data_IF_642227889796
#
_entry.id   IF_642227889796
#
_cell.length_a   1.000
_cell.length_b   1.000
_cell.length_c   1.000
_cell.angle_alpha   90.00
_cell.angle_beta   90.00
_cell.angle_gamma   90.00
#
_symmetry.space_group_name_H-M   'P 1'
#
loop_
_entity.id
_entity.type
_entity.pdbx_description
1 polymer ?
#
# COMPACT_ATOMS: atom_id res chain seq x y z
N UNK A 1 21.92 -38.53 29.02
CA UNK A 1 21.23 -37.58 30.00
C UNK A 1 20.48 -36.63 28.88
N UNK A 2 19.49 -37.16 28.57
CA UNK A 2 17.92 -37.22 28.59
C UNK A 2 17.59 -35.50 29.34
N UNK A 3 16.29 -35.60 28.54
CA UNK A 3 15.37 -34.55 29.00
C UNK A 3 15.40 -33.10 28.48
N UNK A 4 14.20 -32.11 27.93
CA UNK A 4 12.95 -32.65 28.00
C UNK A 4 12.06 -31.88 27.24
N UNK A 5 11.20 -33.14 26.27
CA UNK A 5 10.05 -32.33 25.47
C UNK A 5 9.03 -31.51 26.11
N UNK A 6 8.66 -29.76 25.42
CA UNK A 6 7.75 -29.50 25.60
C UNK A 6 6.67 -28.88 24.29
N UNK A 7 6.03 -30.02 23.85
CA UNK A 7 4.42 -29.79 22.93
C UNK A 7 3.58 -28.99 23.91
N UNK A 8 3.17 -27.71 23.25
CA UNK A 8 1.65 -27.14 23.55
C UNK A 8 0.90 -26.70 22.39
N UNK A 9 0.31 -28.30 22.20
CA UNK A 9 -0.76 -28.31 20.81
C UNK A 9 -1.93 -27.87 21.89
N UNK A 10 -2.91 -26.83 21.76
CA UNK A 10 -3.80 -26.53 22.10
C UNK A 10 -5.07 -26.20 20.91
N UNK A 11 -6.11 -27.57 20.72
CA UNK A 11 -6.55 -27.97 20.11
C UNK A 11 -8.10 -27.79 21.06
N UNK A 12 -9.10 -26.82 20.16
CA UNK A 12 -9.98 -26.67 20.68
C UNK A 12 -10.78 -26.78 19.47
N UNK A 13 -12.03 -27.40 19.53
CA UNK A 13 -12.95 -28.59 18.88
C UNK A 13 -14.24 -27.17 18.50
N UNK A 14 -14.70 -27.60 16.98
CA UNK A 14 -15.82 -27.66 16.32
C UNK A 14 -16.83 -26.79 16.89
N UNK A 15 -17.78 -26.41 15.52
CA UNK A 15 -18.85 -26.38 15.66
C UNK A 15 -18.97 -26.45 14.28
N UNK A 16 -20.04 -27.76 13.82
CA UNK A 16 -20.79 -27.79 12.65
C UNK A 16 -21.60 -27.84 12.40
N UNK A 17 -22.32 -26.84 12.01
CA UNK A 17 -23.99 -27.22 11.73
C UNK A 17 -24.46 -26.38 10.70
N UNK A 18 -25.25 -26.50 9.59
CA UNK A 18 -25.84 -28.07 9.33
C UNK A 18 -26.08 -27.39 7.35
N UNK A 19 -26.58 -28.68 6.91
CA UNK A 19 -26.99 -28.53 5.53
C UNK A 19 -28.44 -27.83 5.50
N UNK A 20 -28.98 -27.34 4.64
CA UNK A 20 -30.20 -27.57 3.56
C UNK A 20 -30.14 -26.98 2.19
N UNK A 21 -30.02 -28.00 1.16
CA UNK A 21 -30.88 -27.46 0.16
C UNK A 21 -32.40 -28.20 -0.10
N UNK A 22 -33.16 -27.24 -0.82
CA UNK A 22 -34.13 -28.00 -1.42
C UNK A 22 -35.39 -27.02 -1.89
N UNK A 23 -35.49 -27.21 -3.63
CA UNK A 23 -35.87 -26.46 -3.96
C UNK A 23 -37.21 -26.30 -4.03
N UNK A 24 -38.80 -25.15 -4.42
CA UNK A 24 -39.33 -24.96 -5.90
C UNK A 24 -40.22 -23.97 -5.80
N UNK A 25 -40.10 -23.16 -7.08
CA UNK A 25 -41.00 -23.12 -8.12
C UNK A 25 -43.01 -22.00 -7.76
N UNK A 26 -42.33 -20.70 -8.16
CA UNK A 26 -43.46 -20.36 -8.45
C UNK A 26 -43.84 -18.84 -7.66
N UNK A 27 -44.17 -17.22 -8.50
CA UNK A 27 -45.06 -16.78 -9.52
C UNK A 27 -44.64 -15.26 -9.67
N UNK A 28 -44.68 -14.63 -10.67
CA UNK A 28 -44.60 -13.21 -11.27
C UNK A 28 -45.30 -12.50 -10.51
N UNK A 29 -44.56 -11.30 -10.03
CA UNK A 29 -45.27 -9.77 -10.95
C UNK A 29 -44.12 -8.68 -10.84
N UNK A 30 -44.30 -8.41 -12.30
CA UNK A 30 -43.25 -7.13 -11.88
C UNK A 30 -43.24 -5.98 -11.34
N UNK A 31 -41.71 -4.91 -11.07
CA UNK A 31 -41.44 -4.15 -10.57
C UNK A 31 -40.48 -3.65 -11.05
N UNK A 32 -39.66 -2.99 -12.16
CA UNK A 32 -38.78 -2.24 -12.30
C UNK A 32 -37.27 -2.46 -12.36
N UNK A 33 -36.61 -2.80 -13.78
CA UNK A 33 -35.11 -3.00 -13.82
C UNK A 33 -34.79 -1.25 -13.06
N UNK A 34 -33.72 -1.66 -12.85
CA UNK A 34 -31.69 -0.61 -13.44
C UNK A 34 -31.28 -1.47 -13.61
N UNK A 35 -31.11 -1.58 -14.88
CA UNK A 35 -29.86 -1.55 -15.79
C UNK A 35 -28.07 -1.44 -14.83
N UNK A 36 -27.89 -2.98 -15.02
CA UNK A 36 -26.40 -3.13 -14.79
C UNK A 36 -25.65 -2.37 -15.15
N UNK A 37 -24.83 -2.26 -13.95
CA UNK A 37 -23.36 -1.72 -13.42
C UNK A 37 -22.86 -2.87 -13.08
N UNK A 38 -22.50 -4.35 -13.70
CA UNK A 38 -21.45 -4.91 -13.65
C UNK A 38 -20.05 -4.47 -13.96
N UNK A 39 -19.50 -3.43 -13.59
CA UNK A 39 -18.10 -2.54 -14.16
C UNK A 39 -17.46 -2.73 -13.01
N UNK A 40 -18.04 -2.90 -11.71
CA UNK A 40 -16.88 -3.33 -10.56
C UNK A 40 -15.78 -4.84 -10.76
N UNK A 41 -16.26 -6.20 -11.20
CA UNK A 41 -15.68 -7.14 -11.22
C UNK A 41 -15.04 -7.64 -12.11
N UNK A 42 -15.19 -7.14 -13.42
CA UNK A 42 -13.79 -7.69 -14.15
C UNK A 42 -12.54 -7.03 -14.10
N UNK A 43 -12.61 -5.40 -13.39
CA UNK A 43 -11.26 -5.28 -13.42
C UNK A 43 -9.78 -6.06 -12.71
N UNK A 44 -10.60 -7.00 -11.62
CA UNK A 44 -9.45 -7.39 -10.52
C UNK A 44 -9.06 -9.24 -11.20
N UNK A 45 -9.07 -9.53 -12.44
CA UNK A 45 -8.91 -10.91 -12.79
C UNK A 45 -7.75 -10.45 -13.56
N UNK A 46 -7.03 -9.86 -13.80
CA UNK A 46 -5.58 -9.68 -14.38
C UNK A 46 -4.88 -7.75 -14.23
N UNK A 47 -5.00 -8.11 -12.79
CA UNK A 47 -3.73 -7.71 -12.30
C UNK A 47 -2.70 -7.99 -11.82
N UNK A 48 -1.61 -8.07 -12.49
CA UNK A 48 0.11 -8.49 -11.61
C UNK A 48 -0.13 -8.39 -10.37
N UNK A 49 0.48 -9.42 -9.69
CA UNK A 49 0.14 -9.03 -8.09
C UNK A 49 1.48 -8.55 -7.91
N UNK A 50 1.43 -7.37 -7.26
CA UNK A 50 2.88 -6.86 -6.38
C UNK A 50 2.87 -6.67 -5.33
N UNK A 51 3.98 -7.53 -4.60
CA UNK A 51 4.48 -7.44 -3.04
C UNK A 51 5.10 -6.63 -2.63
N UNK A 52 5.11 -6.23 -1.50
CA UNK A 52 6.11 -5.14 -0.57
C UNK A 52 6.31 -5.91 0.34
N UNK A 53 7.45 -6.29 1.06
CA UNK A 53 7.64 -6.38 2.72
C UNK A 53 7.21 -7.49 2.88
N UNK A 54 6.90 -8.51 2.20
CA UNK A 54 6.18 -9.77 1.99
C UNK A 54 4.50 -9.92 2.09
N UNK A 55 4.03 -8.74 1.78
CA UNK A 55 2.32 -8.61 1.84
C UNK A 55 2.34 -7.69 0.00
N UNK A 56 0.55 -8.45 -0.22
CA UNK A 56 0.18 -8.20 -1.27
C UNK A 56 -0.24 -6.91 -1.33
N UNK A 57 0.22 -6.13 -2.19
CA UNK A 57 -0.66 -5.01 -2.15
C UNK A 57 -1.90 -5.12 -3.05
N UNK A 58 -2.72 -4.44 -2.34
CA UNK A 58 -4.71 -4.02 -2.97
C UNK A 58 -4.14 -3.01 -3.94
N UNK A 59 -3.82 -2.03 -3.03
CA UNK A 59 -4.20 -0.99 -3.69
C UNK A 59 -2.80 0.35 -3.32
N UNK A 60 -2.64 1.06 -3.78
CA UNK A 60 -1.95 2.23 -3.54
C UNK A 60 -2.41 3.49 -4.13
N UNK A 61 -2.86 4.73 -3.04
CA UNK A 61 -3.08 6.01 -3.25
C UNK A 61 -1.71 6.83 -3.09
N UNK A 62 -2.02 8.04 -4.11
CA UNK A 62 -0.87 8.88 -3.51
C UNK A 62 -1.68 9.88 -3.87
N UNK A 63 -1.14 11.16 -3.13
CA UNK A 63 -2.25 12.71 -2.58
C UNK A 63 -1.18 13.49 -2.33
N UNK A 64 -1.32 14.54 -3.42
CA UNK A 64 -0.51 15.36 -3.50
C UNK A 64 -0.39 16.69 -2.30
N UNK A 65 -0.08 17.00 -1.55
CA UNK A 65 0.15 17.87 -0.32
C UNK A 65 0.15 19.26 -0.86
N UNK A 66 0.81 19.24 -2.04
CA UNK A 66 1.39 20.71 -2.52
C UNK A 66 0.13 21.68 -3.22
N UNK A 67 -1.10 20.55 -3.92
CA UNK A 67 -2.26 20.75 -4.44
C UNK A 67 -3.36 20.47 -3.60
N UNK A 68 -4.19 21.46 -2.96
CA UNK A 68 -5.74 21.55 -2.09
C UNK A 68 -6.28 21.16 -3.38
N UNK A 69 -7.14 20.00 -2.72
CA UNK A 69 -8.59 19.16 -3.17
C UNK A 69 -8.34 18.59 -5.03
N UNK A 70 -6.86 17.96 -5.15
CA UNK A 70 -6.78 16.71 -5.87
C UNK A 70 -6.47 15.75 -5.53
N UNK A 71 -7.31 14.79 -5.50
CA UNK A 71 -6.52 13.26 -5.19
C UNK A 71 -5.68 13.06 -6.76
N UNK A 72 -4.94 13.08 -6.23
CA UNK A 72 -3.87 12.90 -7.94
C UNK A 72 -3.94 11.67 -7.68
N UNK A 73 -5.06 11.05 -7.98
CA UNK A 73 -4.93 9.28 -8.20
C UNK A 73 -4.22 9.03 -9.40
N UNK A 74 -2.96 9.84 -9.60
CA UNK A 74 -2.43 9.22 -10.57
C UNK A 74 -1.76 7.88 -10.83
N UNK A 75 -2.20 7.54 -12.16
CA UNK A 75 -1.89 6.26 -12.12
C UNK A 75 -0.54 5.96 -12.92
N UNK A 76 0.33 6.51 -11.33
CA UNK A 76 1.49 5.95 -11.30
C UNK A 76 1.77 4.25 -11.62
N UNK A 77 2.96 3.40 -12.12
CA UNK A 77 3.44 2.67 -12.16
C UNK A 77 4.57 2.36 -11.02
N UNK A 78 3.14 2.38 -9.60
CA UNK A 78 4.02 2.29 -8.64
C UNK A 78 4.99 1.08 -8.60
N UNK A 79 4.63 -0.11 -9.53
CA UNK A 79 5.25 -1.17 -9.14
C UNK A 79 7.21 -1.06 -9.35
N UNK A 80 7.42 0.40 -10.18
CA UNK A 80 8.78 0.86 -9.93
C UNK A 80 9.30 1.80 -9.04
N UNK A 81 8.10 2.22 -8.21
CA UNK A 81 8.54 3.28 -6.72
C UNK A 81 8.54 2.05 -5.85
N UNK A 82 8.55 1.31 -5.76
CA UNK A 82 7.95 -0.21 -4.35
C UNK A 82 9.35 -1.07 -5.17
N UNK A 83 9.68 -1.05 -6.16
CA UNK A 83 11.19 -1.42 -6.89
C UNK A 83 11.98 -1.14 -6.13
N UNK A 84 12.11 0.16 -5.96
CA UNK A 84 13.13 1.30 -5.93
C UNK A 84 13.63 1.05 -4.78
N UNK A 85 12.29 1.35 -3.76
CA UNK A 85 12.10 0.81 -2.19
C UNK A 85 12.87 -0.21 -1.79
N UNK A 86 12.80 -1.27 -2.79
CA UNK A 86 13.22 -2.69 -2.62
C UNK A 86 14.44 -3.06 -2.84
N UNK A 87 14.91 -2.34 -3.81
CA UNK A 87 16.40 -2.19 -4.18
C UNK A 87 17.29 -1.69 -3.46
N UNK A 88 16.59 -0.30 -3.05
CA UNK A 88 17.23 0.45 -1.87
C UNK A 88 17.40 -0.30 -0.72
N UNK A 89 16.42 -1.13 -0.30
CA UNK A 89 16.21 -1.80 0.74
C UNK A 89 16.45 -0.50 1.98
N UNK A 90 15.57 -0.92 3.19
CA UNK A 90 15.78 -0.51 4.34
C UNK A 90 17.29 -0.35 5.16
N UNK A 91 17.83 -2.34 5.39
CA UNK A 91 18.79 -2.47 5.57
C UNK A 91 20.01 -2.82 4.89
N UNK A 92 20.21 -2.51 3.54
CA UNK A 92 21.43 -2.49 2.78
C UNK A 92 21.79 -1.19 2.88
N UNK A 93 21.93 -0.11 3.04
CA UNK A 93 22.62 1.17 3.16
C UNK A 93 22.94 0.80 5.15
N UNK A 94 24.04 0.72 5.45
CA UNK A 94 24.68 0.14 6.67
C UNK A 94 24.54 1.82 7.65
N UNK A 95 24.47 2.88 6.88
CA UNK A 95 24.51 4.28 7.70
C UNK A 95 22.78 3.80 8.14
N UNK A 96 23.35 3.33 9.24
CA UNK A 96 21.50 3.04 10.27
C UNK A 96 20.31 4.40 9.99
N UNK A 97 19.34 4.32 9.35
CA UNK A 97 18.10 5.37 9.67
C UNK A 97 18.35 6.26 10.42
N UNK A 98 19.14 7.12 9.76
CA UNK A 98 19.22 8.40 10.50
C UNK A 98 17.49 8.95 10.32
N UNK A 99 17.22 9.21 11.54
CA UNK A 99 15.60 9.34 11.81
C UNK A 99 15.40 11.29 11.02
N UNK A 100 14.91 11.13 9.67
CA UNK A 100 14.64 12.56 9.22
C UNK A 100 13.19 12.92 10.28
N UNK A 101 14.04 13.88 10.98
CA UNK A 101 13.26 14.74 11.73
C UNK A 101 11.90 15.51 10.93
N UNK A 102 10.60 15.11 11.46
CA UNK A 102 9.70 15.88 10.98
C UNK A 102 9.70 17.14 11.38
N UNK A 103 10.21 17.77 11.36
CA UNK A 103 10.12 19.32 11.43
C UNK A 103 8.75 20.11 10.94
N UNK A 104 9.11 21.60 11.26
CA UNK A 104 7.92 22.28 10.56
C UNK A 104 8.64 22.61 8.81
N UNK A 105 9.73 22.87 8.80
CA UNK A 105 10.13 22.32 7.49
C UNK A 105 10.12 21.56 6.69
N UNK A 106 10.70 20.33 7.21
CA UNK A 106 10.22 19.31 6.53
C UNK A 106 9.02 18.73 6.16
N UNK A 107 7.83 19.09 7.00
CA UNK A 107 6.19 19.03 7.03
C UNK A 107 6.09 20.04 5.56
N UNK A 108 6.15 21.02 5.34
CA UNK A 108 5.95 22.14 4.38
C UNK A 108 6.48 22.04 3.23
N UNK A 109 7.43 20.72 3.24
CA UNK A 109 8.35 20.38 1.62
C UNK A 109 7.44 19.17 1.43
N UNK A 110 6.96 18.46 2.45
CA UNK A 110 6.22 17.24 1.68
C UNK A 110 5.57 17.32 0.27
N UNK A 111 5.81 16.61 -0.59
CA UNK A 111 5.80 16.29 -1.94
C UNK A 111 4.39 15.84 -2.44
N UNK A 112 4.21 14.50 -1.42
CA UNK A 112 3.38 13.77 -1.35
C UNK A 112 2.72 12.60 -0.30
N UNK A 113 2.02 12.34 0.07
CA UNK A 113 1.59 11.36 0.62
C UNK A 113 1.29 9.83 0.12
N UNK A 114 1.55 8.84 0.57
CA UNK A 114 1.51 7.35 -0.19
C UNK A 114 1.04 6.37 0.87
N UNK A 115 -0.53 6.41 0.43
CA UNK A 115 -0.65 5.17 1.38
C UNK A 115 -1.20 3.62 0.50
N UNK A 116 -0.55 2.87 1.28
CA UNK A 116 -0.09 1.44 0.41
C UNK A 116 -1.15 0.88 1.51
N UNK A 117 -2.23 0.26 0.35
CA UNK A 117 -3.34 -0.76 1.21
C UNK A 117 -2.91 -2.06 0.76
N UNK A 118 -2.90 -3.46 1.82
CA UNK A 118 -2.74 -4.68 1.86
C UNK A 118 -3.61 -5.55 1.52
N UNK A 119 -3.53 -6.79 0.79
CA UNK A 119 -4.78 -7.41 1.17
C UNK A 119 -5.71 -7.58 1.94
N UNK A 120 -4.47 -7.94 3.49
CA UNK A 120 -4.79 -8.22 4.41
C UNK A 120 -5.33 -6.99 5.27
N UNK A 121 -5.95 -5.99 4.97
CA UNK A 121 -6.71 -4.93 5.54
C UNK A 121 -5.64 -3.84 6.07
N UNK A 122 -4.57 -4.56 6.20
CA UNK A 122 -3.16 -3.36 6.91
C UNK A 122 -3.42 -2.39 5.94
N UNK A 123 -2.71 -1.15 6.45
CA UNK A 123 -2.13 -0.35 5.87
C UNK A 123 -0.89 0.52 6.40
N UNK A 124 -0.20 1.24 5.07
CA UNK A 124 1.04 1.89 5.76
C UNK A 124 1.11 3.23 5.05
N UNK A 125 1.52 3.92 5.61
CA UNK A 125 1.53 5.59 5.00
C UNK A 125 3.40 6.28 4.94
N UNK A 126 3.38 6.63 3.57
CA UNK A 126 4.67 6.84 3.59
C UNK A 126 4.25 8.63 2.78
N UNK A 127 5.66 9.42 3.44
CA UNK A 127 5.36 10.52 2.95
C UNK A 127 6.86 10.69 2.21
N UNK A 128 6.68 11.61 0.79
CA UNK A 128 7.31 12.33 0.02
C UNK A 128 8.12 13.07 -0.38
N UNK A 129 9.42 13.31 -0.64
CA UNK A 129 10.00 14.17 -1.10
C UNK A 129 10.57 14.15 -2.20
N UNK A 130 10.33 15.21 -3.20
CA UNK A 130 10.78 14.69 -4.73
C UNK A 130 11.74 16.00 -4.55
N UNK A 131 13.08 15.45 -4.23
CA UNK A 131 14.45 16.46 -4.56
C UNK A 131 15.23 16.58 -5.77
N UNK A 132 16.17 17.71 -5.85
CA UNK A 132 16.90 17.11 -7.49
C UNK A 132 17.72 16.20 -7.11
N UNK A 133 17.39 15.05 -8.28
CA UNK A 133 18.34 13.67 -8.10
C UNK A 133 18.32 13.19 -6.99
N UNK A 134 16.92 13.14 -6.37
CA UNK A 134 16.75 11.98 -5.06
C UNK A 134 15.78 12.13 -4.47
N UNK A 135 15.20 11.03 -4.37
CA UNK A 135 13.66 10.69 -3.96
C UNK A 135 14.00 10.06 -2.30
N UNK A 136 13.47 10.98 -0.75
CA UNK A 136 12.72 10.14 -0.03
C UNK A 136 11.83 9.81 0.60
N UNK A 137 11.55 8.53 0.77
CA UNK A 137 10.48 8.22 1.06
C UNK A 137 10.38 7.37 2.81
N UNK A 138 9.95 7.91 3.17
CA UNK A 138 9.64 7.97 4.79
C UNK A 138 8.51 7.16 5.26
N UNK A 139 8.39 6.29 6.21
CA UNK A 139 7.56 5.34 7.06
C UNK A 139 6.68 6.37 7.85
N UNK A 140 5.58 6.62 8.10
CA UNK A 140 5.09 7.42 9.17
C UNK A 140 3.61 6.30 9.84
N UNK A 141 3.93 5.93 10.97
CA UNK A 141 3.21 4.93 11.55
C UNK A 141 2.39 5.51 12.57
N UNK A 142 2.17 7.12 13.03
CA UNK A 142 1.52 7.79 13.69
C UNK A 142 1.42 9.08 13.31
N UNK A 143 0.90 10.07 13.48
CA UNK A 143 0.61 11.57 13.34
C UNK A 143 1.40 12.43 14.10
N UNK A 144 1.94 11.82 15.16
CA UNK A 144 2.68 12.75 15.70
C UNK A 144 3.76 12.21 16.06
N UNK A 145 4.71 11.19 15.16
CA UNK A 145 5.96 10.50 14.95
C UNK A 145 6.77 11.77 14.29
N UNK A 146 7.70 12.17 15.27
CA UNK A 146 9.12 13.02 14.57
C UNK A 146 10.13 12.74 14.13
N UNK A 147 10.83 11.66 14.55
CA UNK A 147 11.69 10.44 13.53
C UNK A 147 11.10 9.16 12.65
N UNK A 148 11.39 9.66 11.28
CA UNK A 148 10.90 8.70 10.86
C UNK A 148 11.54 7.93 9.75
N UNK A 149 11.58 6.81 10.04
CA UNK A 149 12.10 5.66 9.13
C UNK A 149 12.20 5.66 7.44
N UNK A 150 13.55 6.02 6.47
CA UNK A 150 12.97 6.39 5.23
C UNK A 150 13.96 5.78 4.54
N UNK A 151 13.83 5.77 3.10
CA UNK A 151 14.52 5.41 2.12
C UNK A 151 15.57 6.37 1.46
N UNK A 152 16.44 6.40 0.76
CA UNK A 152 17.40 7.31 0.34
C UNK A 152 17.35 7.24 -0.86
N UNK A 153 16.38 7.15 -2.48
CA UNK A 153 16.56 6.63 -3.29
C UNK A 153 17.09 7.42 -4.41
N UNK A 154 18.69 7.15 -4.71
CA UNK A 154 19.58 7.72 -5.48
C UNK A 154 19.92 7.65 -7.24
N UNK A 155 20.41 8.04 -7.96
CA UNK A 155 20.92 7.90 -9.24
C UNK A 155 19.83 7.51 -10.08
N UNK A 156 19.69 6.46 -10.69
CA UNK A 156 19.13 5.77 -11.64
C UNK A 156 17.26 5.49 -11.79
N UNK A 157 17.52 5.06 -10.13
CA UNK A 157 16.48 4.63 -9.76
C UNK A 157 15.57 6.38 -8.83
N UNK A 158 16.55 7.51 -8.51
CA UNK A 158 15.75 8.37 -8.37
C UNK A 158 15.26 8.97 -9.52
N UNK A 159 15.91 9.10 -10.81
CA UNK A 159 15.75 9.86 -11.88
C UNK A 159 14.42 8.99 -12.61
N UNK A 160 14.41 8.25 -12.81
CA UNK A 160 13.10 7.18 -13.21
C UNK A 160 11.83 7.85 -12.21
N UNK A 161 11.91 7.71 -10.98
CA UNK A 161 10.45 7.79 -9.76
C UNK A 161 10.19 9.36 -10.69
N UNK A 162 11.28 10.43 -10.38
CA UNK A 162 11.04 11.92 -10.67
C UNK A 162 10.53 11.71 -12.09
N UNK A 163 10.83 11.21 -13.00
CA UNK A 163 10.41 11.23 -14.49
C UNK A 163 9.09 10.94 -14.13
N UNK A 164 8.54 9.70 -13.55
CA UNK A 164 6.84 9.57 -13.19
C UNK A 164 5.90 10.22 -12.85
N UNK A 165 6.34 11.32 -11.91
CA UNK A 165 5.89 13.02 -11.01
C UNK A 165 5.80 13.78 -12.14
N UNK A 166 6.80 13.94 -13.11
CA UNK A 166 6.53 15.29 -14.14
C UNK A 166 5.48 14.65 -14.95
N UNK A 167 5.20 13.49 -15.66
CA UNK A 167 4.71 13.29 -16.49
C UNK A 167 3.25 12.73 -16.35
N UNK A 168 3.16 13.63 -14.95
CA UNK A 168 1.47 13.19 -14.54
C UNK A 168 0.84 14.82 -13.91
N UNK A 169 1.23 15.77 -14.09
CA UNK A 169 0.98 17.16 -13.67
C UNK A 169 -0.11 17.92 -14.63
N UNK A 170 -0.61 17.52 -15.60
CA UNK A 170 -1.41 17.59 -16.53
C UNK A 170 -2.58 17.80 -16.22
#
# INVERSE_FOLDING_TARGET
MNKNISFLTLSLFLYLSACSTETNTGSTSTTEQPKVKTASIQQEENRKQIFFQGKEIKKIELISTKVKNKKAAINLEFDQIIKSMEHTGIDKDRERVIPLLLDDEAKANIDYQMNVNYQDSSSETYLIWLENKKVVIARQDNEEQKNLEHYIIRDTDAQQILSLFKNNIE
#
